data_IF_763039029681
#
_entry.id   IF_763039029681
#
_cell.length_a   1.000
_cell.length_b   1.000
_cell.length_c   1.000
_cell.angle_alpha   90.00
_cell.angle_beta   90.00
_cell.angle_gamma   90.00
#
_symmetry.space_group_name_H-M   'P 1'
#
loop_
_entity.id
_entity.type
_entity.pdbx_description
1 polymer ?
#
# COMPACT_ATOMS: atom_id res chain seq x y z
N UNK A 1 42.61 70.46 2.92
CA UNK A 1 42.10 69.34 2.18
C UNK A 1 41.61 69.01 1.40
N UNK A 2 41.54 69.11 -0.10
CA UNK A 2 40.97 69.48 -1.62
C UNK A 2 39.63 68.67 -1.11
N UNK A 3 38.47 69.67 -1.77
CA UNK A 3 37.15 69.04 -2.08
C UNK A 3 36.86 67.81 -2.82
N UNK A 4 37.85 67.43 -3.60
CA UNK A 4 37.82 66.73 -3.88
C UNK A 4 37.81 64.74 -3.75
N UNK A 5 38.42 65.21 -2.86
CA UNK A 5 38.72 64.03 -1.53
C UNK A 5 37.67 63.66 -0.59
N UNK A 6 37.04 64.75 -0.40
CA UNK A 6 35.57 64.42 0.57
C UNK A 6 34.09 64.04 -0.70
N UNK A 7 34.48 64.10 -1.62
CA UNK A 7 33.27 63.28 -2.53
C UNK A 7 33.83 61.95 -2.95
N UNK A 8 34.87 61.88 -2.88
CA UNK A 8 35.07 60.16 -3.15
C UNK A 8 34.98 59.50 -1.95
N UNK A 9 35.24 59.83 -0.71
CA UNK A 9 34.84 59.16 1.05
C UNK A 9 33.37 59.07 0.93
N UNK A 10 32.60 60.03 0.56
CA UNK A 10 31.07 59.79 0.81
C UNK A 10 30.43 58.85 -0.36
N UNK A 11 31.04 58.82 -1.57
CA UNK A 11 30.50 57.55 -2.25
C UNK A 11 31.20 56.19 -1.79
N UNK A 12 32.31 55.69 -1.40
CA UNK A 12 32.81 54.58 -0.89
C UNK A 12 31.67 54.35 -0.14
N UNK A 13 31.67 55.34 0.99
CA UNK A 13 30.79 55.33 2.46
C UNK A 13 29.39 54.50 1.99
N UNK A 14 28.73 54.94 1.38
CA UNK A 14 27.31 54.85 0.84
C UNK A 14 27.62 53.62 -0.38
N UNK A 15 28.27 53.15 -0.94
CA UNK A 15 28.06 51.60 -1.32
C UNK A 15 28.36 50.21 -0.35
N UNK A 16 29.69 50.84 0.61
CA UNK A 16 29.52 49.59 1.90
C UNK A 16 28.52 49.34 2.88
N UNK A 17 27.52 50.54 2.91
CA UNK A 17 26.31 50.46 3.90
C UNK A 17 25.31 49.49 3.24
N UNK A 18 25.28 49.72 1.77
CA UNK A 18 23.93 48.61 0.84
C UNK A 18 24.41 47.32 0.83
N UNK A 19 25.48 46.73 1.37
CA UNK A 19 25.56 45.48 0.96
C UNK A 19 25.29 44.55 2.27
N UNK A 20 25.10 45.18 3.54
CA UNK A 20 24.53 44.65 4.65
C UNK A 20 23.14 44.08 5.18
N UNK A 21 22.07 44.67 4.58
CA UNK A 21 20.93 44.00 3.78
C UNK A 21 20.64 42.87 3.99
N UNK A 22 21.10 42.12 2.76
CA UNK A 22 21.01 40.70 2.76
C UNK A 22 21.46 39.43 3.23
N UNK A 23 22.08 39.09 4.88
CA UNK A 23 22.48 38.47 5.43
C UNK A 23 21.24 38.36 6.53
N UNK A 24 19.88 37.54 6.24
CA UNK A 24 19.14 37.52 7.58
C UNK A 24 17.56 36.66 6.75
N UNK A 25 17.95 35.80 5.74
CA UNK A 25 16.75 34.57 5.68
C UNK A 25 17.27 33.70 6.86
N UNK A 26 17.06 33.73 7.72
CA UNK A 26 17.02 32.76 9.18
C UNK A 26 15.85 31.70 8.37
N UNK A 27 16.13 31.00 7.33
CA UNK A 27 15.77 29.47 7.12
C UNK A 27 15.93 28.67 7.82
N UNK A 28 15.56 28.01 9.42
CA UNK A 28 15.68 27.45 10.10
C UNK A 28 14.78 26.79 11.65
N UNK A 29 13.94 28.18 11.29
CA UNK A 29 13.07 27.79 12.68
C UNK A 29 11.65 27.25 12.63
N UNK A 30 11.27 26.87 11.37
CA UNK A 30 9.97 26.08 10.68
C UNK A 30 10.36 24.92 11.55
N UNK A 31 11.05 24.65 10.87
CA UNK A 31 11.57 23.19 11.17
C UNK A 31 11.81 22.25 12.25
N UNK A 32 12.72 22.77 13.40
CA UNK A 32 12.63 22.60 14.40
C UNK A 32 11.51 22.91 15.55
N UNK A 33 10.98 24.34 14.93
CA UNK A 33 9.74 24.22 15.99
C UNK A 33 8.45 23.22 15.75
N UNK A 34 8.21 22.97 14.36
CA UNK A 34 7.48 21.71 14.23
C UNK A 34 7.70 20.47 14.70
N UNK A 35 9.09 20.10 14.67
CA UNK A 35 9.48 18.73 15.52
C UNK A 35 9.29 18.87 16.99
N UNK A 36 9.57 19.90 17.26
CA UNK A 36 9.40 20.21 19.27
C UNK A 36 7.97 20.26 19.15
N UNK A 37 6.62 20.92 18.49
CA UNK A 37 5.09 20.68 18.69
C UNK A 37 5.03 19.23 19.04
N UNK A 38 5.34 18.60 17.86
CA UNK A 38 4.99 17.29 16.87
C UNK A 38 5.45 16.13 18.57
N UNK A 39 7.21 16.50 19.04
CA UNK A 39 7.18 15.68 20.10
C UNK A 39 6.43 15.74 21.59
N UNK A 40 5.73 16.80 21.99
CA UNK A 40 5.57 17.44 22.99
C UNK A 40 3.85 16.83 23.33
N UNK A 41 2.73 16.52 21.26
CA UNK A 41 1.81 16.02 21.30
C UNK A 41 2.14 14.45 21.60
N UNK A 42 3.09 14.00 21.04
CA UNK A 42 3.92 12.66 21.23
C UNK A 42 3.80 11.79 22.67
N UNK A 43 4.56 13.11 23.36
CA UNK A 43 4.61 12.92 24.85
C UNK A 43 3.40 12.64 26.09
N UNK A 44 2.76 14.21 25.35
CA UNK A 44 1.15 14.08 25.70
C UNK A 44 0.22 12.98 25.52
N UNK A 45 0.23 11.98 24.07
CA UNK A 45 -0.63 11.16 23.89
C UNK A 45 -0.01 9.81 24.91
N UNK A 46 1.27 9.95 25.00
CA UNK A 46 1.97 8.86 25.70
C UNK A 46 1.41 8.79 26.87
N UNK A 47 1.58 10.08 27.58
CA UNK A 47 0.96 10.04 29.11
C UNK A 47 -0.58 9.50 29.27
N UNK A 48 -1.41 10.16 28.35
CA UNK A 48 -2.46 10.41 28.66
C UNK A 48 -3.80 8.83 27.82
N UNK A 49 -2.93 8.69 26.62
CA UNK A 49 -3.54 7.15 26.31
C UNK A 49 -2.38 6.69 25.23
N UNK A 50 -1.27 5.33 26.17
CA UNK A 50 -0.62 4.75 26.30
C UNK A 50 -0.83 4.35 24.39
N UNK A 51 -0.33 4.21 23.62
CA UNK A 51 -0.20 4.18 22.25
C UNK A 51 0.14 2.56 22.55
N UNK A 52 -0.59 1.53 22.61
CA UNK A 52 -0.69 -0.08 23.08
C UNK A 52 0.32 -0.83 21.86
N UNK A 53 1.59 -1.04 22.65
CA UNK A 53 2.70 -1.65 21.41
C UNK A 53 2.34 -3.68 21.71
N UNK A 54 2.48 -4.12 20.50
CA UNK A 54 2.06 -5.63 20.77
C UNK A 54 3.02 -5.82 19.83
N UNK A 55 4.17 -6.89 20.38
CA UNK A 55 5.04 -8.19 19.81
C UNK A 55 4.57 -8.67 18.66
N UNK A 56 3.73 -8.85 18.71
CA UNK A 56 2.92 -9.65 17.54
C UNK A 56 1.63 -9.00 17.27
N UNK A 57 1.13 -9.24 16.42
CA UNK A 57 -0.27 -9.02 15.63
C UNK A 57 -1.38 -9.91 14.77
N UNK A 58 -2.24 -10.73 15.12
CA UNK A 58 -2.58 -11.48 14.13
C UNK A 58 -3.43 -11.16 13.18
N UNK A 59 -3.51 -10.08 12.79
CA UNK A 59 -3.85 -9.35 11.79
C UNK A 59 -2.67 -9.34 10.59
N UNK A 60 -1.14 -8.69 11.21
CA UNK A 60 -0.30 -8.83 10.32
C UNK A 60 -0.11 -10.73 10.35
N UNK A 61 -0.13 -11.11 10.89
CA UNK A 61 0.07 -12.58 10.80
C UNK A 61 -1.33 -12.95 9.73
N UNK A 62 -2.12 -12.68 9.47
CA UNK A 62 -3.33 -13.33 8.56
C UNK A 62 -2.33 -12.57 7.34
N UNK A 63 -2.60 -11.34 7.29
CA UNK A 63 -1.66 -10.75 6.02
C UNK A 63 -0.56 -11.39 5.54
N UNK A 64 0.50 -11.61 6.17
CA UNK A 64 1.52 -12.98 5.76
C UNK A 64 1.21 -13.82 5.38
N UNK A 65 0.04 -14.63 5.78
CA UNK A 65 -0.52 -15.86 5.27
C UNK A 65 -1.03 -15.75 4.01
N UNK A 66 -1.95 -14.74 4.03
CA UNK A 66 -2.51 -14.10 2.17
C UNK A 66 -1.34 -13.70 1.18
N UNK A 67 -0.34 -13.43 1.99
CA UNK A 67 1.11 -13.09 0.94
C UNK A 67 1.31 -14.27 0.54
N UNK A 68 1.44 -14.98 1.54
CA UNK A 68 2.56 -16.29 1.15
C UNK A 68 2.05 -17.35 0.08
N UNK A 69 0.09 -17.39 0.37
CA UNK A 69 -0.15 -17.72 -0.43
C UNK A 69 -0.31 -17.61 -1.34
N UNK A 70 -0.62 -16.10 -1.90
CA UNK A 70 -0.56 -15.58 -3.27
C UNK A 70 1.13 -15.96 -4.05
N UNK A 71 2.18 -15.57 -3.01
CA UNK A 71 3.61 -16.12 -3.40
C UNK A 71 3.79 -17.46 -4.00
N UNK A 72 3.39 -18.31 -2.80
CA UNK A 72 3.86 -19.76 -2.67
C UNK A 72 2.38 -20.44 -3.64
N UNK A 73 1.72 -20.12 -4.51
CA UNK A 73 0.87 -21.10 -5.35
C UNK A 73 -0.08 -22.27 -4.11
N UNK A 74 -0.58 -21.58 -3.23
CA UNK A 74 -1.10 -22.48 -2.03
C UNK A 74 -2.51 -23.44 -2.84
N UNK A 75 -2.53 -24.16 -2.75
CA UNK A 75 -3.92 -25.29 -2.99
C UNK A 75 -5.21 -24.60 -2.39
N UNK A 76 -6.02 -24.18 -3.42
CA UNK A 76 -7.21 -23.31 -2.30
C UNK A 76 -8.51 -23.78 -3.62
N UNK A 77 -9.51 -23.63 -2.93
CA UNK A 77 -10.83 -23.62 -3.98
C UNK A 77 -11.68 -22.48 -4.21
N UNK A 78 -11.77 -22.03 -5.48
CA UNK A 78 -12.46 -21.06 -5.82
C UNK A 78 -13.78 -21.36 -6.23
N UNK A 79 -14.96 -20.59 -5.56
CA UNK A 79 -16.53 -20.45 -6.09
C UNK A 79 -16.47 -18.92 -6.62
N UNK A 80 -17.60 -19.41 -8.20
CA UNK A 80 -17.74 -18.03 -8.79
C UNK A 80 -19.19 -17.62 -8.82
N UNK A 81 -19.89 -16.33 -8.93
CA UNK A 81 -21.02 -15.95 -8.78
C UNK A 81 -21.86 -15.07 -9.25
N UNK A 82 -22.58 -15.29 -9.81
CA UNK A 82 -23.35 -13.87 -10.71
C UNK A 82 -24.07 -13.29 -9.82
N UNK A 83 -23.90 -11.61 -10.32
CA UNK A 83 -24.52 -10.88 -8.91
C UNK A 83 -26.20 -11.50 -9.05
N UNK A 84 -26.35 -11.35 -7.50
CA UNK A 84 -27.53 -11.90 -7.23
C UNK A 84 -28.35 -13.10 -7.38
N UNK A 85 -27.24 -14.17 -7.83
CA UNK A 85 -27.29 -15.65 -7.42
C UNK A 85 -26.63 -15.93 -6.38
N UNK A 86 -27.14 -16.87 -5.35
CA UNK A 86 -26.80 -17.65 -4.22
C UNK A 86 -25.64 -18.85 -4.81
N UNK A 87 -26.41 -19.53 -5.93
CA UNK A 87 -25.99 -20.44 -6.18
C UNK A 87 -24.38 -20.18 -7.10
N UNK A 88 -23.18 -20.80 -6.93
CA UNK A 88 -22.18 -20.56 -7.77
C UNK A 88 -22.54 -20.93 -9.09
N UNK A 89 -21.98 -20.58 -10.24
CA UNK A 89 -22.03 -21.05 -11.70
C UNK A 89 -20.98 -22.13 -11.74
N UNK A 90 -20.20 -22.09 -11.31
CA UNK A 90 -18.73 -22.88 -11.27
C UNK A 90 -17.65 -22.58 -10.23
N UNK A 91 -17.48 -24.04 -9.79
CA UNK A 91 -16.26 -24.16 -8.39
C UNK A 91 -15.42 -24.85 -9.22
N UNK A 92 -14.08 -24.64 -8.62
CA UNK A 92 -12.67 -25.33 -9.20
C UNK A 92 -11.72 -25.23 -8.13
N UNK A 93 -11.18 -26.28 -8.48
CA UNK A 93 -9.83 -26.33 -7.37
C UNK A 93 -8.54 -25.47 -7.76
N UNK A 94 -7.98 -24.36 -7.34
CA UNK A 94 -7.28 -23.21 -7.64
C UNK A 94 -6.14 -23.41 -6.86
N UNK A 95 -5.03 -22.49 -7.65
CA UNK A 95 -3.96 -22.06 -6.95
C UNK A 95 -3.79 -20.88 -6.32
N UNK A 96 -3.46 -20.97 -5.12
CA UNK A 96 -3.59 -19.23 -4.76
C UNK A 96 -4.94 -18.39 -4.36
N UNK A 97 -4.81 -16.98 -3.96
CA UNK A 97 -5.73 -16.23 -4.55
C UNK A 97 -5.99 -15.59 -6.26
N UNK A 98 -7.45 -15.37 -5.92
CA UNK A 98 -7.57 -14.47 -7.74
C UNK A 98 -6.73 -13.52 -7.55
N UNK A 99 -6.39 -13.40 -8.63
CA UNK A 99 -5.46 -11.70 -9.28
C UNK A 99 -6.31 -11.19 -9.78
N UNK A 100 -6.48 -9.60 -9.46
CA UNK A 100 -7.42 -8.67 -9.88
C UNK A 100 -6.88 -8.21 -11.60
N UNK A 101 -7.35 -8.17 -12.32
CA UNK A 101 -7.23 -7.73 -13.82
C UNK A 101 -6.20 -6.69 -13.92
N UNK A 102 -6.68 -5.60 -12.40
CA UNK A 102 -5.72 -4.50 -12.38
C UNK A 102 -4.39 -4.51 -11.77
N UNK A 103 -3.91 -6.21 -11.64
CA UNK A 103 -2.57 -6.46 -11.52
C UNK A 103 -1.11 -6.00 -12.44
N UNK A 104 -0.58 -5.25 -12.13
CA UNK A 104 0.77 -4.74 -12.98
C UNK A 104 1.89 -5.26 -12.45
N UNK A 105 2.66 -5.65 -13.33
CA UNK A 105 4.08 -5.58 -12.78
C UNK A 105 5.33 -4.77 -12.57
N UNK A 106 4.70 -3.35 -13.24
CA UNK A 106 5.01 -2.17 -13.56
C UNK A 106 4.35 -1.25 -12.71
N UNK A 107 4.89 -0.18 -12.01
CA UNK A 107 4.06 1.17 -11.31
C UNK A 107 3.35 1.72 -12.53
N UNK A 108 2.14 1.82 -12.42
CA UNK A 108 0.93 2.68 -12.96
C UNK A 108 1.12 4.14 -12.95
N UNK A 109 2.08 4.15 -12.00
CA UNK A 109 2.25 5.93 -12.19
C UNK A 109 3.91 6.18 -13.04
N UNK A 110 4.08 7.20 -13.87
CA UNK A 110 4.99 7.58 -14.55
C UNK A 110 5.46 8.52 -13.86
N UNK A 111 6.26 8.78 -13.55
CA UNK A 111 7.07 9.74 -12.95
C UNK A 111 7.33 11.19 -14.32
N UNK A 112 7.07 11.98 -14.52
CA UNK A 112 6.95 12.66 -15.20
C UNK A 112 7.30 14.13 -14.48
N UNK A 113 8.48 14.78 -14.19
CA UNK A 113 8.93 15.47 -12.69
C UNK A 113 8.14 16.50 -12.53
N UNK A 114 8.63 16.99 -11.00
CA UNK A 114 7.68 18.22 -10.34
C UNK A 114 6.29 17.79 -9.67
N UNK A 115 6.32 16.59 -8.97
CA UNK A 115 5.30 16.30 -8.14
C UNK A 115 5.27 14.46 -7.81
N UNK A 116 6.15 13.97 -7.80
CA UNK A 116 6.42 12.55 -8.55
C UNK A 116 5.20 11.50 -7.16
N UNK A 117 4.36 11.13 -7.43
CA UNK A 117 3.60 10.22 -6.78
C UNK A 117 4.09 9.01 -6.93
N UNK A 118 5.08 8.21 -6.54
CA UNK A 118 5.48 7.05 -6.19
C UNK A 118 4.67 5.90 -5.80
N UNK A 119 3.97 4.91 -6.41
CA UNK A 119 2.95 3.82 -6.34
C UNK A 119 4.26 3.29 -5.35
N UNK A 120 3.34 2.93 -4.62
CA UNK A 120 3.85 1.46 -3.95
C UNK A 120 3.93 0.41 -4.40
N UNK A 121 4.70 -0.61 -4.50
CA UNK A 121 4.59 -1.85 -4.33
C UNK A 121 3.73 -2.77 -3.55
N UNK A 122 2.87 -3.94 -3.75
CA UNK A 122 2.83 -5.02 -2.85
C UNK A 122 4.01 -6.01 -2.37
N UNK A 123 3.85 -6.41 -1.32
CA UNK A 123 4.72 -6.98 -0.77
C UNK A 123 5.42 -8.39 -1.63
N UNK A 124 3.97 -9.19 -2.84
CA UNK A 124 4.27 -10.10 -3.51
C UNK A 124 5.12 -9.33 -5.05
N UNK A 125 5.15 -7.89 -5.09
CA UNK A 125 6.27 -7.42 -6.22
C UNK A 125 5.07 -6.89 -7.53
N UNK A 126 3.89 -6.89 -7.25
CA UNK A 126 2.99 -6.25 -7.96
C UNK A 126 2.10 -5.18 -7.56
N UNK A 127 1.79 -4.49 -9.02
CA UNK A 127 0.93 -3.28 -8.20
C UNK A 127 -0.49 -3.36 -8.39
N UNK A 128 -1.41 -3.26 -7.43
CA UNK A 128 -3.53 -3.52 -7.81
C UNK A 128 -4.10 -2.35 -7.40
N UNK A 129 -5.18 -2.31 -8.05
CA UNK A 129 -5.90 -1.00 -8.24
C UNK A 129 -7.66 -1.62 -7.71
N UNK A 130 -8.29 -0.83 -8.12
CA UNK A 130 -9.21 -1.34 -7.73
C UNK A 130 -10.17 -2.10 -8.93
N UNK A 131 -10.39 -3.39 -9.24
CA UNK A 131 -11.17 -4.20 -10.13
C UNK A 131 -12.50 -4.82 -9.74
N UNK A 132 -13.32 -4.96 -10.73
CA UNK A 132 -14.65 -5.69 -11.12
C UNK A 132 -14.22 -7.64 -11.35
N UNK A 133 -13.18 -7.02 -12.23
CA UNK A 133 -12.33 -8.55 -13.01
C UNK A 133 -11.45 -8.97 -12.05
N UNK A 134 -11.42 -10.91 -12.36
CA UNK A 134 -10.29 -11.39 -11.59
C UNK A 134 -9.96 -12.09 -12.77
N UNK A 135 -8.74 -13.22 -12.43
CA UNK A 135 -8.40 -14.28 -12.85
C UNK A 135 -7.92 -15.11 -11.75
N UNK A 136 -8.62 -16.30 -11.92
CA UNK A 136 -8.01 -17.54 -11.33
C UNK A 136 -7.51 -18.54 -11.81
N UNK A 137 -6.28 -19.24 -11.71
CA UNK A 137 -6.40 -20.38 -11.89
C UNK A 137 -6.59 -21.41 -11.24
N UNK A 138 -7.43 -21.92 -12.07
CA UNK A 138 -8.05 -23.22 -11.54
C UNK A 138 -7.36 -24.75 -11.98
N UNK A 139 -7.50 -25.74 -11.63
CA UNK A 139 -6.69 -26.80 -11.87
C UNK A 139 -7.82 -27.48 -12.72
N UNK A 140 -7.34 -28.29 -14.01
CA UNK A 140 -8.60 -28.66 -14.76
C UNK A 140 -7.39 -30.28 -15.44
N UNK A 141 -7.82 -31.09 -14.48
CA UNK A 141 -6.99 -33.04 -14.70
C UNK A 141 -5.77 -32.34 -14.24
N UNK A 142 -5.31 -31.87 -13.39
CA UNK A 142 -3.66 -31.31 -12.21
C UNK A 142 -3.14 -30.57 -13.50
N UNK A 143 -3.89 -29.92 -14.81
CA UNK A 143 -3.29 -28.85 -15.96
C UNK A 143 -3.65 -27.57 -14.91
N UNK A 144 -2.94 -26.60 -15.07
CA UNK A 144 -3.30 -25.22 -14.37
C UNK A 144 -3.88 -24.37 -15.91
N UNK A 145 -4.99 -24.11 -15.71
CA UNK A 145 -5.63 -22.89 -16.14
C UNK A 145 -5.93 -21.56 -16.04
N UNK A 146 -5.77 -20.88 -16.70
CA UNK A 146 -6.59 -19.33 -15.97
C UNK A 146 -7.93 -18.86 -16.55
N UNK A 147 -8.83 -18.94 -15.40
CA UNK A 147 -10.02 -17.99 -16.02
C UNK A 147 -10.77 -16.98 -15.73
N UNK A 148 -11.23 -16.08 -16.83
CA UNK A 148 -11.61 -14.66 -16.42
C UNK A 148 -12.83 -14.59 -15.43
N UNK A 149 -13.13 -14.03 -14.69
CA UNK A 149 -14.43 -13.71 -14.51
C UNK A 149 -14.50 -12.32 -13.52
N UNK A 150 -15.96 -11.80 -14.20
CA UNK A 150 -15.92 -10.36 -13.62
C UNK A 150 -17.55 -10.48 -12.59
N UNK A 151 -17.63 -11.34 -11.91
CA UNK A 151 -18.53 -11.25 -11.15
C UNK A 151 -17.87 -11.87 -9.49
N UNK A 152 -18.59 -12.01 -8.39
CA UNK A 152 -18.10 -12.22 -7.50
C UNK A 152 -17.34 -13.64 -7.20
N UNK A 153 -16.14 -13.43 -6.66
CA UNK A 153 -15.10 -14.58 -6.03
C UNK A 153 -15.42 -15.19 -4.84
N UNK A 154 -15.29 -15.93 -4.25
CA UNK A 154 -15.24 -16.42 -3.07
C UNK A 154 -13.80 -18.03 -2.79
N UNK A 155 -12.57 -17.81 -2.25
CA UNK A 155 -11.95 -18.88 -2.02
C UNK A 155 -11.38 -18.76 -0.94
N UNK A 156 -11.86 -20.31 -0.30
CA UNK A 156 -10.99 -21.22 0.34
C UNK A 156 -9.39 -21.23 0.34
N UNK A 157 -8.96 -21.55 1.70
CA UNK A 157 -7.78 -21.41 1.81
C UNK A 157 -7.35 -23.04 1.78
N UNK A 158 -8.24 -24.14 1.38
CA UNK A 158 -7.89 -25.60 1.22
C UNK A 158 -9.02 -26.43 0.86
N UNK A 159 -9.45 -27.42 0.44
CA UNK A 159 -10.21 -28.23 0.01
C UNK A 159 -11.57 -27.44 0.85
N UNK A 160 -12.86 -27.49 -0.17
CA UNK A 160 -13.91 -26.67 -0.17
C UNK A 160 -15.39 -27.05 -1.02
N UNK A 161 -16.61 -27.41 -0.98
CA UNK A 161 -17.53 -28.00 -1.81
C UNK A 161 -18.81 -26.76 -1.39
N UNK A 162 -19.37 -26.48 -2.46
CA UNK A 162 -20.87 -25.92 -2.28
C UNK A 162 -22.08 -26.78 -1.71
N UNK A 163 -22.62 -26.67 -0.24
CA UNK A 163 -23.30 -26.97 0.07
C UNK A 163 -24.77 -26.46 -1.09
N UNK A 164 -25.39 -27.41 -1.45
CA UNK A 164 -26.72 -26.98 -1.92
C UNK A 164 -27.78 -26.88 -1.05
N UNK A 165 -27.72 -27.59 -0.42
CA UNK A 165 -29.40 -28.10 0.34
C UNK A 165 -29.36 -26.47 1.39
N UNK A 166 -27.72 -26.00 2.36
CA UNK A 166 -28.00 -24.65 3.14
C UNK A 166 -27.26 -23.85 2.36
N UNK A 167 -27.19 -23.84 1.12
CA UNK A 167 -26.29 -22.90 0.23
C UNK A 167 -25.56 -21.72 0.35
N UNK A 168 -24.21 -22.87 1.32
CA UNK A 168 -23.21 -22.66 1.73
C UNK A 168 -22.31 -23.17 1.60
N UNK A 169 -20.32 -22.50 1.31
CA UNK A 169 -18.99 -23.17 0.96
C UNK A 169 -19.07 -23.85 2.61
N UNK A 170 -18.76 -25.29 2.56
CA UNK A 170 -18.43 -25.74 3.16
C UNK A 170 -16.99 -26.54 3.10
N UNK A 171 -15.91 -26.54 3.90
CA UNK A 171 -14.72 -26.71 4.06
C UNK A 171 -14.62 -28.55 3.90
N UNK A 172 -14.40 -29.32 3.33
CA UNK A 172 -14.05 -30.41 3.13
C UNK A 172 -12.75 -31.09 3.66
N UNK A 173 -11.70 -30.83 4.08
CA UNK A 173 -10.44 -30.94 4.30
C UNK A 173 -9.67 -29.95 5.07
N UNK A 174 -8.48 -30.14 5.74
CA UNK A 174 -7.33 -29.19 6.34
C UNK A 174 -7.46 -27.91 5.31
N UNK A 175 -6.61 -27.02 6.01
CA UNK A 175 -6.41 -26.18 5.42
C UNK A 175 -5.17 -25.74 5.28
N UNK A 176 -4.52 -25.74 3.75
CA UNK A 176 -3.33 -25.11 3.34
C UNK A 176 -2.69 -24.20 3.42
N UNK A 177 -3.73 -22.97 3.86
CA UNK A 177 -3.31 -21.64 3.97
C UNK A 177 -3.17 -21.57 5.32
N UNK A 178 -1.71 -21.39 6.26
CA UNK A 178 -1.82 -21.44 8.04
C UNK A 178 -1.65 -19.93 7.98
N UNK A 179 -2.12 -19.54 8.85
CA UNK A 179 -2.00 -18.46 9.81
C UNK A 179 -0.73 -18.87 11.40
N UNK A 180 0.14 -17.90 11.42
CA UNK A 180 1.11 -18.17 12.29
C UNK A 180 1.12 -16.94 13.51
#
# INVERSE_FOLDING_TARGET
MNAKIKRAIVVVLSITAGIAVLAGCNENSGTAENKRQTDNQLDQYNKVQPIPFYESSQYRATLLAIQDAQAKGLVTTTFFFNQGSVDPIKSCESIGYPVPTTAQLTSPDQSIGNGVVISQMEPTGVYTGESTGTYVVCLKDDVPTVDYWEGFVQTEGGPARWDREQKVVVATGPSTVTVK
#
